data_IF_915572768214
#
_entry.id   IF_915572768214
#
_cell.length_a   1.000
_cell.length_b   1.000
_cell.length_c   1.000
_cell.angle_alpha   90.00
_cell.angle_beta   90.00
_cell.angle_gamma   90.00
#
_symmetry.space_group_name_H-M   'P 1'
#
loop_
_entity.id
_entity.type
_entity.pdbx_description
1 polymer ?
#
# COMPACT_ATOMS: atom_id res chain seq x y z
N UNK A 1 4.39 22.18 14.15
CA UNK A 1 5.87 21.04 14.35
C UNK A 1 6.84 21.09 13.35
N UNK A 2 7.98 21.43 13.62
CA UNK A 2 8.99 21.38 12.67
C UNK A 2 9.96 20.14 12.43
N UNK A 3 9.48 19.32 11.08
CA UNK A 3 10.04 18.02 10.68
C UNK A 3 11.66 17.97 10.24
N UNK A 4 12.43 17.63 10.63
CA UNK A 4 13.71 17.36 9.75
C UNK A 4 14.16 16.09 9.16
N UNK A 5 13.32 16.09 7.81
CA UNK A 5 13.40 15.42 6.40
C UNK A 5 14.89 14.36 6.91
N UNK A 6 15.65 14.99 6.64
CA UNK A 6 17.09 14.61 6.38
C UNK A 6 17.67 14.30 7.73
N UNK A 7 16.98 14.07 8.64
CA UNK A 7 17.35 13.08 10.20
C UNK A 7 16.59 12.09 9.94
N UNK A 8 15.46 12.55 9.62
CA UNK A 8 14.42 11.44 9.61
C UNK A 8 15.23 10.16 8.53
N UNK A 9 15.64 10.19 7.41
CA UNK A 9 15.92 9.55 6.38
C UNK A 9 17.05 8.73 6.87
N UNK A 10 18.38 9.82 7.33
CA UNK A 10 19.36 9.14 8.28
C UNK A 10 18.93 8.23 9.65
N UNK A 11 18.06 8.06 10.12
CA UNK A 11 17.87 7.26 11.19
C UNK A 11 16.90 6.33 10.81
N UNK A 12 16.44 6.19 9.75
CA UNK A 12 15.98 5.23 8.80
C UNK A 12 16.55 4.52 7.81
N UNK A 13 18.10 5.01 7.42
CA UNK A 13 18.78 4.45 6.76
C UNK A 13 19.74 3.90 7.66
N UNK A 14 20.24 3.90 8.95
CA UNK A 14 20.88 3.55 10.05
C UNK A 14 19.92 2.22 10.43
N UNK A 15 18.56 2.67 10.67
CA UNK A 15 17.31 1.13 11.03
C UNK A 15 17.66 -0.32 10.03
N UNK A 16 17.32 0.28 8.44
CA UNK A 16 17.67 -0.84 7.61
C UNK A 16 18.99 -1.12 7.45
N UNK A 17 19.84 -0.65 7.92
CA UNK A 17 21.53 -1.08 7.74
C UNK A 17 21.86 -2.65 8.25
N UNK A 18 21.24 -2.66 9.41
CA UNK A 18 20.93 -4.15 10.21
C UNK A 18 20.57 -5.29 9.18
N UNK A 19 19.61 -5.11 8.36
CA UNK A 19 19.03 -5.93 7.74
C UNK A 19 19.56 -6.13 6.55
N UNK A 20 19.64 -7.46 5.49
CA UNK A 20 20.40 -7.75 4.81
C UNK A 20 20.01 -7.01 3.28
N UNK A 21 20.60 -5.91 3.16
CA UNK A 21 19.95 -4.94 2.02
C UNK A 21 20.29 -5.78 0.43
N UNK A 22 20.67 -6.56 0.58
CA UNK A 22 21.62 -7.85 -0.87
C UNK A 22 20.29 -8.24 -0.98
N UNK A 23 18.75 -9.10 -0.21
CA UNK A 23 18.08 -9.54 -0.24
C UNK A 23 17.39 -8.68 -0.86
N UNK A 24 16.56 -9.14 -2.03
CA UNK A 24 15.85 -8.24 -2.67
C UNK A 24 14.20 -7.88 -2.24
N UNK A 25 13.80 -8.95 -1.33
CA UNK A 25 12.73 -8.05 -0.36
C UNK A 25 12.95 -7.10 0.50
N UNK A 26 13.95 -7.16 1.01
CA UNK A 26 14.66 -6.02 1.80
C UNK A 26 14.63 -4.49 1.16
N UNK A 27 15.47 -4.87 0.23
CA UNK A 27 15.95 -3.42 -0.56
C UNK A 27 14.09 -2.95 -1.00
N UNK A 28 13.55 -4.14 -1.52
CA UNK A 28 12.26 -3.11 -2.21
C UNK A 28 11.56 -2.45 -0.80
N UNK A 29 11.69 -3.17 0.24
CA UNK A 29 10.75 -2.37 1.45
C UNK A 29 11.15 -0.89 1.57
N UNK A 30 12.75 -1.07 1.88
CA UNK A 30 13.12 0.27 1.80
C UNK A 30 13.06 1.75 0.85
N UNK A 31 13.03 0.82 -0.56
CA UNK A 31 12.48 1.71 -1.80
C UNK A 31 10.97 2.18 -1.75
N UNK A 32 10.21 1.14 -1.18
CA UNK A 32 9.02 1.62 -1.18
C UNK A 32 8.38 2.58 -0.11
N UNK A 33 9.04 2.40 1.34
CA UNK A 33 9.24 3.25 2.47
C UNK A 33 9.28 4.70 1.57
N UNK A 34 10.54 5.05 1.23
CA UNK A 34 10.68 6.28 0.36
C UNK A 34 9.55 6.65 -0.31
N UNK A 35 9.26 5.58 -1.48
CA UNK A 35 8.05 6.45 -2.50
C UNK A 35 6.85 6.70 -1.65
N UNK A 36 6.69 5.77 -1.00
CA UNK A 36 4.92 5.90 -0.34
C UNK A 36 5.24 7.81 0.95
N UNK A 37 6.29 7.61 0.87
CA UNK A 37 6.41 9.27 1.83
C UNK A 37 6.35 9.91 0.82
N UNK A 38 7.21 9.99 -0.61
CA UNK A 38 6.72 10.86 -1.40
C UNK A 38 5.52 11.22 -2.42
N UNK A 39 4.86 10.33 -2.35
CA UNK A 39 3.30 9.92 -2.58
C UNK A 39 2.36 10.90 -1.95
N UNK A 40 2.58 10.25 -0.32
CA UNK A 40 2.37 11.07 0.63
C UNK A 40 2.43 12.80 0.61
N UNK A 41 3.39 12.92 0.25
CA UNK A 41 3.71 14.75 -0.01
C UNK A 41 3.09 14.89 -0.97
N UNK A 42 3.31 14.31 -1.95
CA UNK A 42 2.43 14.95 -3.61
C UNK A 42 0.81 14.89 -2.99
N UNK A 43 0.19 13.92 -2.93
CA UNK A 43 -1.25 14.01 -2.23
C UNK A 43 -1.47 15.27 -1.30
N UNK A 44 -0.86 15.23 -0.23
CA UNK A 44 -1.25 16.16 0.76
C UNK A 44 -0.77 17.81 0.10
N UNK A 45 0.13 17.72 -0.96
CA UNK A 45 -0.27 18.93 -1.91
C UNK A 45 -0.91 19.29 -2.93
N UNK A 46 -1.72 18.68 -3.22
CA UNK A 46 -2.79 18.53 -4.07
C UNK A 46 -3.71 18.56 -3.58
N UNK A 47 -3.65 18.42 -2.37
CA UNK A 47 -5.39 19.12 -1.37
C UNK A 47 -4.72 20.43 -0.55
N UNK A 48 -3.65 21.43 -0.97
CA UNK A 48 -3.81 22.52 -0.36
C UNK A 48 -3.19 22.79 1.43
N UNK A 49 -2.79 21.23 1.47
CA UNK A 49 -2.56 21.69 2.92
C UNK A 49 -1.22 22.13 3.41
N UNK A 50 -1.28 22.66 4.79
CA UNK A 50 -0.18 24.01 4.94
C UNK A 50 1.11 23.18 5.47
N UNK A 51 2.49 23.48 4.73
CA UNK A 51 3.56 22.52 4.75
C UNK A 51 4.22 21.88 5.95
N UNK A 52 3.27 22.26 7.39
CA UNK A 52 3.50 21.45 8.49
C UNK A 52 2.58 19.68 8.68
N UNK A 53 1.44 19.93 7.56
CA UNK A 53 0.56 19.16 7.56
C UNK A 53 1.12 18.05 5.92
N UNK A 54 1.92 18.72 5.22
CA UNK A 54 2.56 18.44 4.15
C UNK A 54 3.77 17.57 4.80
N UNK A 55 4.62 17.88 5.64
CA UNK A 55 5.58 17.08 5.96
C UNK A 55 5.41 16.10 7.16
N UNK A 56 4.24 16.32 7.78
CA UNK A 56 3.48 15.55 8.79
C UNK A 56 2.90 14.20 7.76
N UNK A 57 2.39 14.15 6.68
CA UNK A 57 1.88 13.06 6.03
C UNK A 57 3.26 12.38 5.38
N UNK A 58 4.65 12.94 4.52
CA UNK A 58 5.26 12.43 4.19
C UNK A 58 5.90 11.81 5.52
N UNK A 59 6.05 12.02 6.71
CA UNK A 59 6.34 11.28 7.75
C UNK A 59 5.80 10.19 8.11
N UNK A 60 4.53 9.86 7.86
CA UNK A 60 4.03 8.68 7.84
C UNK A 60 4.22 7.76 6.96
N UNK A 61 4.47 8.19 5.56
CA UNK A 61 4.96 7.53 4.56
C UNK A 61 6.44 6.72 5.12
N UNK A 62 7.09 7.64 5.68
CA UNK A 62 8.62 7.17 6.49
C UNK A 62 8.25 6.11 7.44
N UNK A 63 7.25 6.02 8.46
CA UNK A 63 6.91 4.82 9.28
C UNK A 63 6.17 3.97 9.40
N UNK A 64 5.17 4.20 8.11
CA UNK A 64 4.15 2.72 8.08
C UNK A 64 4.35 1.44 8.16
N UNK A 65 5.52 1.09 7.49
CA UNK A 65 6.12 -0.45 7.35
C UNK A 65 7.42 -0.80 8.07
N UNK A 66 8.15 0.35 9.20
CA UNK A 66 8.96 -0.23 9.95
C UNK A 66 8.83 -1.34 10.71
N UNK A 67 7.37 -2.10 10.63
CA UNK A 67 7.25 -2.83 11.41
C UNK A 67 7.72 -4.19 10.17
N UNK A 68 7.36 -3.90 9.12
CA UNK A 68 7.98 -5.36 8.35
C UNK A 68 9.34 -5.50 8.07
N UNK A 69 10.08 -4.85 8.56
CA UNK A 69 11.91 -5.02 8.96
C UNK A 69 11.64 -6.26 10.10
N UNK A 70 10.97 -5.50 11.14
CA UNK A 70 10.84 -6.81 12.57
C UNK A 70 10.08 -7.92 12.33
N UNK A 71 9.04 -7.83 11.44
CA UNK A 71 8.01 -8.96 10.73
C UNK A 71 9.14 -9.97 10.34
N UNK A 72 9.82 -9.80 9.41
CA UNK A 72 10.99 -10.43 8.51
C UNK A 72 12.16 -11.35 9.75
N UNK A 73 12.56 -10.15 10.20
CA UNK A 73 13.43 -10.47 11.58
C UNK A 73 13.20 -11.67 12.24
N UNK A 74 11.93 -11.41 12.35
CA UNK A 74 11.13 -12.29 13.84
C UNK A 74 10.41 -13.43 12.92
N UNK A 75 9.62 -13.78 12.03
CA UNK A 75 9.16 -14.72 11.14
C UNK A 75 9.38 -15.22 9.62
N UNK A 76 10.49 -14.78 9.46
CA UNK A 76 11.22 -14.63 8.05
C UNK A 76 10.36 -14.85 6.75
N UNK A 77 9.34 -13.65 6.90
CA UNK A 77 7.90 -13.79 5.87
C UNK A 77 7.32 -12.40 6.44
N UNK A 78 6.86 -11.52 4.89
CA UNK A 78 5.56 -10.66 5.36
C UNK A 78 4.03 -10.98 4.88
N UNK A 79 4.19 -12.10 5.04
CA UNK A 79 2.70 -12.82 5.08
C UNK A 79 2.07 -12.72 6.59
N UNK A 80 0.78 -11.54 6.77
CA UNK A 80 0.48 -10.95 8.13
C UNK A 80 0.03 -12.38 8.49
N UNK A 81 -1.41 -13.40 7.62
CA UNK A 81 -1.99 -14.14 8.27
C UNK A 81 -1.16 -15.69 8.88
N UNK A 82 -0.26 -15.69 8.87
CA UNK A 82 0.83 -15.93 9.47
C UNK A 82 2.11 -16.23 10.31
N UNK A 83 1.89 -14.46 10.33
CA UNK A 83 3.07 -13.95 11.69
C UNK A 83 2.40 -12.84 12.42
N UNK A 84 2.39 -11.73 11.82
CA UNK A 84 1.85 -10.43 12.51
C UNK A 84 1.11 -9.39 12.02
N UNK A 85 -0.05 -8.32 12.19
CA UNK A 85 -0.16 -7.51 11.56
C UNK A 85 0.89 -6.61 11.60
N UNK A 86 1.72 -6.31 10.48
CA UNK A 86 2.73 -5.31 10.13
C UNK A 86 2.51 -3.26 10.52
N UNK A 87 1.14 -3.27 10.12
CA UNK A 87 1.00 -1.85 10.63
C UNK A 87 0.69 -1.58 12.37
N UNK A 88 0.18 -2.26 12.63
CA UNK A 88 0.26 -2.74 14.52
C UNK A 88 1.29 -2.52 15.02
N UNK A 89 2.22 -3.39 14.42
CA UNK A 89 3.63 -3.83 14.92
C UNK A 89 4.22 -2.22 14.56
N UNK A 90 4.13 -2.09 13.58
CA UNK A 90 5.27 -0.47 13.11
C UNK A 90 4.40 0.68 13.97
N UNK A 91 3.07 0.47 14.47
CA UNK A 91 2.51 1.24 15.44
C UNK A 91 3.24 1.34 16.99
N UNK A 92 3.12 0.13 17.23
CA UNK A 92 4.00 -0.30 18.61
C UNK A 92 5.71 0.01 18.88
N UNK A 93 6.16 -0.42 17.74
CA UNK A 93 7.58 0.02 17.57
C UNK A 93 7.81 1.61 17.69
N UNK A 94 7.04 2.75 17.16
CA UNK A 94 7.44 3.66 17.02
C UNK A 94 6.52 4.53 18.49
N UNK A 95 5.82 3.73 18.68
CA UNK A 95 5.15 4.65 19.79
C UNK A 95 4.84 4.36 21.09
N UNK A 96 4.79 2.79 21.30
CA UNK A 96 5.01 1.89 22.50
C UNK A 96 6.16 1.73 22.53
N UNK A 97 7.22 1.62 22.03
CA UNK A 97 8.66 1.06 22.43
C UNK A 97 9.52 2.55 22.48
N UNK A 98 8.55 3.74 21.83
CA UNK A 98 9.13 5.23 21.97
C UNK A 98 10.23 5.13 20.76
N UNK A 99 10.20 4.55 19.56
CA UNK A 99 11.06 4.70 18.59
C UNK A 99 10.97 6.04 17.84
N UNK A 100 9.69 6.16 17.73
CA UNK A 100 9.55 7.92 17.29
C UNK A 100 10.96 8.76 17.68
N UNK A 101 10.94 8.51 18.97
CA UNK A 101 11.89 10.20 19.45
C UNK A 101 13.42 9.85 18.68
N UNK A 102 13.25 8.75 17.78
CA UNK A 102 14.75 8.50 17.34
C UNK A 102 14.96 9.75 16.12
N UNK A 103 13.30 9.30 15.42
CA UNK A 103 13.02 10.52 14.35
C UNK A 103 13.26 11.72 14.77
N UNK A 104 12.04 12.18 15.73
CA UNK A 104 11.58 13.07 15.94
C UNK A 104 11.28 13.37 17.79
N UNK A 105 11.76 15.10 18.21
CA UNK A 105 11.67 15.06 19.76
C UNK A 105 10.18 15.53 20.00
N UNK A 106 9.46 16.10 19.07
CA UNK A 106 7.61 16.80 19.25
C UNK A 106 6.61 15.34 19.03
N UNK A 107 6.02 15.29 20.12
CA UNK A 107 4.88 14.56 20.79
C UNK A 107 3.59 14.97 20.48
N UNK A 108 3.40 15.98 19.74
CA UNK A 108 1.81 16.71 19.62
C UNK A 108 0.96 16.04 18.84
N UNK A 109 1.56 15.24 17.66
CA UNK A 109 0.70 14.40 16.55
C UNK A 109 1.05 13.02 17.01
N UNK A 110 1.63 13.09 17.93
CA UNK A 110 1.51 10.72 17.91
C UNK A 110 0.38 10.40 17.82
N UNK A 111 -0.29 10.40 18.67
CA UNK A 111 -1.98 10.05 18.66
C UNK A 111 -2.03 9.36 17.42
N UNK A 112 -2.57 10.88 16.52
CA UNK A 112 -2.83 10.74 15.08
C UNK A 112 -2.05 9.71 14.00
N UNK A 113 -0.47 10.25 14.10
CA UNK A 113 -0.10 8.97 13.26
C UNK A 113 0.11 7.87 14.21
N UNK A 114 0.22 7.47 15.01
CA UNK A 114 0.05 6.04 15.70
C UNK A 114 -1.30 5.38 14.79
N UNK A 115 -2.48 6.24 15.15
CA UNK A 115 -4.01 5.62 14.55
C UNK A 115 -3.60 5.31 13.07
N UNK A 116 -3.07 6.41 12.06
CA UNK A 116 -3.18 6.80 10.73
C UNK A 116 -2.36 5.26 10.59
N UNK A 117 -1.07 4.93 10.85
CA UNK A 117 -0.45 3.92 10.84
C UNK A 117 -0.83 2.61 10.91
N UNK A 118 -1.72 2.50 12.50
CA UNK A 118 -2.61 1.09 12.76
C UNK A 118 -3.42 0.51 12.04
N UNK A 119 -3.81 1.86 10.87
CA UNK A 119 -5.17 1.51 9.86
C UNK A 119 -4.50 1.79 8.99
N UNK A 120 -3.41 1.43 8.70
CA UNK A 120 -3.15 1.69 6.99
C UNK A 120 -3.22 0.12 6.03
N UNK A 121 -3.60 -0.49 6.68
CA UNK A 121 -3.86 -2.35 6.37
C UNK A 121 -5.29 -2.29 6.47
N UNK A 122 -5.69 -1.96 7.06
CA UNK A 122 -7.25 -2.33 7.43
C UNK A 122 -8.38 -2.86 6.40
N UNK A 123 -9.55 -3.38 6.07
CA UNK A 123 -9.81 -3.28 4.98
C UNK A 123 -10.86 -2.12 4.84
N UNK A 124 -11.77 -1.67 5.93
CA UNK A 124 -12.44 -0.50 6.00
C UNK A 124 -12.37 0.39 7.18
N UNK A 125 -11.90 1.85 7.46
CA UNK A 125 -11.86 2.47 7.90
C UNK A 125 -12.65 2.47 8.85
N UNK A 126 -12.46 2.99 10.93
CA UNK A 126 -13.49 3.00 11.44
C UNK A 126 -14.38 4.34 11.57
N UNK A 127 -15.69 3.90 11.31
CA UNK A 127 -16.45 5.16 11.19
C UNK A 127 -16.30 5.94 12.46
N UNK A 128 -15.89 5.88 13.53
CA UNK A 128 -15.34 6.85 14.73
C UNK A 128 -14.13 7.74 14.55
N UNK A 129 -14.07 8.60 13.29
CA UNK A 129 -12.75 9.17 13.26
C UNK A 129 -12.84 10.35 12.88
N UNK A 130 -11.78 11.24 13.42
CA UNK A 130 -12.20 12.78 13.24
C UNK A 130 -11.68 13.36 11.72
N UNK A 131 -12.35 14.35 11.24
CA UNK A 131 -11.79 14.22 9.86
C UNK A 131 -10.51 14.51 9.41
N UNK A 132 -9.39 14.94 10.90
CA UNK A 132 -7.99 14.79 10.50
C UNK A 132 -7.95 13.87 10.79
N UNK A 133 -7.84 12.33 11.35
CA UNK A 133 -7.41 11.32 11.87
C UNK A 133 -7.94 10.73 9.82
N UNK A 134 -9.04 11.16 9.59
CA UNK A 134 -9.59 10.23 8.42
C UNK A 134 -8.95 10.68 7.37
N UNK A 135 -8.69 12.14 6.92
CA UNK A 135 -7.65 12.66 5.73
C UNK A 135 -6.27 12.03 5.80
N UNK A 136 -5.36 11.91 6.95
CA UNK A 136 -4.02 11.61 7.29
C UNK A 136 -4.01 10.02 7.17
N UNK A 137 -5.03 9.32 7.75
CA UNK A 137 -5.09 7.95 7.06
C UNK A 137 -5.63 7.35 5.76
N UNK A 138 -6.42 8.01 5.28
CA UNK A 138 -6.89 8.27 3.86
C UNK A 138 -5.72 8.62 2.89
N UNK A 139 -4.68 9.70 3.18
CA UNK A 139 -3.43 10.04 2.12
C UNK A 139 -2.59 9.03 2.25
N UNK A 140 -2.05 7.96 3.70
CA UNK A 140 -1.36 7.04 3.61
C UNK A 140 -2.08 5.84 3.26
N UNK A 141 -2.87 5.24 3.11
CA UNK A 141 -3.41 4.45 2.07
C UNK A 141 -3.29 4.56 0.77
N UNK A 142 -4.02 5.65 0.25
CA UNK A 142 -3.72 5.84 -0.84
C UNK A 142 -2.12 5.93 -1.84
N UNK A 143 -1.04 6.67 -0.81
CA UNK A 143 0.15 6.59 -1.24
C UNK A 143 0.47 5.00 -1.26
N UNK A 144 -0.13 4.12 -0.17
CA UNK A 144 0.70 2.80 -0.47
C UNK A 144 0.01 1.99 -1.39
N UNK A 145 -1.09 2.12 -1.39
CA UNK A 145 -1.88 1.73 -2.65
C UNK A 145 -0.99 1.89 -3.95
N UNK A 146 -0.98 3.14 -4.32
CA UNK A 146 -0.51 3.56 -5.53
C UNK A 146 1.32 2.91 -5.82
N UNK A 147 2.12 2.79 -4.74
CA UNK A 147 3.50 1.78 -4.87
C UNK A 147 2.93 0.61 -5.05
N UNK A 148 1.92 -0.06 -4.45
CA UNK A 148 1.82 -1.12 -4.39
C UNK A 148 1.44 -1.88 -5.75
N UNK A 149 0.99 -0.99 -6.67
CA UNK A 149 0.62 -1.43 -8.09
C UNK A 149 1.91 -1.70 -8.75
N UNK A 150 3.27 -0.54 -8.18
CA UNK A 150 4.57 -0.64 -9.20
C UNK A 150 4.93 -1.92 -8.52
N UNK A 151 5.38 -2.31 -7.32
CA UNK A 151 5.76 -3.19 -6.86
C UNK A 151 5.15 -4.49 -7.62
N UNK A 152 4.23 -4.76 -7.27
CA UNK A 152 3.42 -5.99 -8.50
C UNK A 152 3.96 -6.22 -9.99
N UNK A 153 4.71 -4.80 -10.72
CA UNK A 153 5.65 -4.91 -12.05
C UNK A 153 6.57 -4.99 -11.84
N UNK A 154 7.44 -4.71 -10.94
CA UNK A 154 9.20 -4.93 -10.80
C UNK A 154 9.21 -6.22 -10.75
N UNK A 155 8.35 -7.38 -9.75
CA UNK A 155 8.73 -8.30 -9.44
C UNK A 155 7.67 -9.79 -9.93
N UNK A 156 8.65 -10.74 -9.91
CA UNK A 156 7.63 -11.53 -10.70
C UNK A 156 6.68 -12.24 -9.79
N UNK A 157 5.64 -12.71 -10.19
CA UNK A 157 4.17 -13.01 -9.02
C UNK A 157 4.11 -14.02 -8.23
N UNK A 158 5.43 -14.65 -8.75
CA UNK A 158 5.98 -16.11 -8.20
C UNK A 158 6.65 -15.85 -6.47
N UNK A 159 7.12 -14.93 -6.40
CA UNK A 159 8.23 -14.07 -5.88
C UNK A 159 7.14 -13.47 -4.80
N UNK A 160 6.21 -12.80 -5.40
CA UNK A 160 5.57 -11.77 -4.43
C UNK A 160 4.19 -12.14 -3.58
N UNK A 161 4.07 -13.35 -4.49
CA UNK A 161 2.38 -14.09 -3.89
C UNK A 161 2.88 -15.80 -2.91
N UNK A 162 4.09 -16.25 -3.01
CA UNK A 162 4.49 -17.61 -3.12
C UNK A 162 3.85 -18.41 -3.73
N UNK A 163 2.95 -18.09 -4.69
CA UNK A 163 2.25 -19.12 -5.53
C UNK A 163 3.22 -19.37 -6.80
N UNK A 164 2.89 -20.64 -7.63
CA UNK A 164 3.40 -21.39 -8.64
C UNK A 164 2.89 -20.08 -9.98
N UNK A 165 4.11 -19.85 -10.43
CA UNK A 165 3.87 -18.68 -11.97
C UNK A 165 2.73 -19.54 -12.96
N UNK A 166 2.83 -20.68 -13.25
CA UNK A 166 2.24 -21.89 -14.11
C UNK A 166 0.41 -21.15 -13.44
N UNK A 167 -0.15 -21.32 -12.05
CA UNK A 167 -1.04 -21.58 -11.39
C UNK A 167 -2.09 -20.28 -12.01
N UNK A 168 -1.05 -19.24 -12.15
CA UNK A 168 -1.91 -17.48 -12.33
C UNK A 168 -2.38 -17.69 -14.12
N UNK A 169 -2.00 -18.37 -15.02
CA UNK A 169 -2.20 -18.63 -16.38
C UNK A 169 -3.40 -19.61 -16.62
N UNK A 170 -3.37 -20.66 -15.40
CA UNK A 170 -4.33 -21.92 -16.13
C UNK A 170 -5.21 -21.27 -14.72
N UNK A 171 -5.46 -20.83 -13.43
CA UNK A 171 -6.55 -20.77 -12.86
C UNK A 171 -8.11 -20.14 -13.09
N UNK A 172 -8.92 -20.33 -12.81
CA UNK A 172 -10.05 -19.65 -12.65
C UNK A 172 -10.06 -18.53 -11.45
N UNK A 173 -10.38 -17.22 -12.23
CA UNK A 173 -10.75 -16.74 -10.85
C UNK A 173 -12.29 -16.94 -10.23
N UNK A 174 -11.71 -16.64 -8.68
CA UNK A 174 -12.97 -17.00 -7.80
C UNK A 174 -14.14 -16.67 -7.93
N UNK A 175 -15.49 -17.10 -7.65
CA UNK A 175 -16.76 -15.92 -7.82
C UNK A 175 -16.73 -14.73 -7.17
N UNK A 176 -16.42 -14.58 -5.60
CA UNK A 176 -16.51 -13.71 -5.30
C UNK A 176 -15.75 -12.99 -5.24
N UNK A 177 -13.96 -13.15 -5.81
CA UNK A 177 -13.15 -11.85 -6.51
C UNK A 177 -13.43 -11.49 -7.30
N UNK A 178 -14.16 -12.12 -8.49
CA UNK A 178 -14.70 -11.23 -9.69
C UNK A 178 -15.98 -10.41 -9.08
N UNK A 179 -17.00 -11.35 -8.55
CA UNK A 179 -18.37 -9.99 -7.97
C UNK A 179 -17.56 -8.70 -7.26
N UNK A 180 -16.32 -8.65 -6.31
CA UNK A 180 -16.00 -7.52 -5.66
C UNK A 180 -15.51 -6.48 -6.27
N UNK A 181 -14.73 -7.44 -7.68
CA UNK A 181 -13.68 -6.13 -8.60
C UNK A 181 -15.08 -6.03 -9.55
N UNK A 182 -15.69 -6.46 -10.10
CA UNK A 182 -16.74 -5.65 -10.79
C UNK A 182 -17.95 -4.63 -10.09
N UNK A 183 -17.87 -4.53 -8.75
CA UNK A 183 -18.76 -3.82 -8.05
C UNK A 183 -17.88 -2.69 -7.27
N UNK A 184 -16.76 -2.56 -8.35
CA UNK A 184 -15.72 -1.45 -7.64
C UNK A 184 -15.67 -1.60 -6.26
N UNK A 185 -15.41 -2.74 -5.67
CA UNK A 185 -14.70 -2.64 -4.30
C UNK A 185 -13.57 -3.58 -3.92
N UNK A 186 -12.76 -3.27 -3.46
CA UNK A 186 -11.51 -3.92 -3.08
C UNK A 186 -11.82 -5.05 -2.40
N UNK A 187 -10.79 -5.58 -3.34
CA UNK A 187 -11.24 -7.61 -3.11
C UNK A 187 -10.88 -7.94 -1.38
N UNK A 188 -12.02 -8.38 -0.93
CA UNK A 188 -11.31 -9.24 0.27
C UNK A 188 -10.89 -9.91 0.44
N UNK A 189 -9.87 -10.28 1.45
CA UNK A 189 -8.85 -11.06 1.38
C UNK A 189 -9.31 -12.65 1.69
N UNK A 190 -10.40 -12.76 2.47
CA UNK A 190 -11.36 -13.89 2.88
C UNK A 190 -12.07 -14.58 1.39
N UNK A 191 -12.23 -14.04 0.40
CA UNK A 191 -12.29 -14.26 -0.89
C UNK A 191 -11.39 -14.52 -2.20
N UNK A 192 -10.22 -14.53 -1.67
CA UNK A 192 -8.97 -15.44 -2.63
C UNK A 192 -8.41 -16.38 -1.68
N UNK A 193 -8.97 -17.22 -3.17
CA UNK A 193 -8.80 -18.88 -3.15
C UNK A 193 -7.84 -19.11 -4.14
N UNK A 194 -7.47 -18.73 -5.37
CA UNK A 194 -6.88 -18.99 -6.54
C UNK A 194 -5.63 -17.94 -6.47
N UNK A 195 -4.58 -18.44 -7.07
CA UNK A 195 -3.32 -17.94 -7.44
C UNK A 195 -3.60 -16.41 -7.96
N UNK A 196 -4.49 -16.50 -9.79
CA UNK A 196 -5.05 -15.26 -10.00
C UNK A 196 -6.40 -14.23 -9.57
N UNK A 197 -6.35 -14.70 -8.27
CA UNK A 197 -7.13 -14.01 -7.57
C UNK A 197 -6.56 -12.79 -6.55
N UNK A 198 -5.12 -13.14 -6.38
CA UNK A 198 -4.10 -11.85 -5.79
C UNK A 198 -3.84 -11.25 -6.32
N UNK A 199 -3.66 -11.35 -8.11
CA UNK A 199 -3.48 -10.15 -9.11
C UNK A 199 -4.80 -9.51 -9.21
N UNK A 200 -5.65 -10.18 -9.53
CA UNK A 200 -7.27 -9.32 -9.58
C UNK A 200 -7.56 -8.36 -8.14
N UNK A 201 -6.73 -9.13 -6.76
CA UNK A 201 -7.00 -8.10 -5.67
C UNK A 201 -6.10 -6.76 -5.56
N UNK A 202 -4.69 -6.81 -6.32
CA UNK A 202 -4.49 -5.50 -6.21
C UNK A 202 -4.44 -5.06 -7.64
N UNK A 203 -4.94 -5.53 -8.56
CA UNK A 203 -5.54 -4.41 -9.37
C UNK A 203 -6.80 -3.60 -8.71
N UNK A 204 -8.16 -4.44 -8.01
CA UNK A 204 -8.72 -3.92 -7.56
C UNK A 204 -8.45 -2.81 -6.18
N UNK A 205 -7.36 -2.30 -6.15
CA UNK A 205 -7.24 -1.47 -5.04
C UNK A 205 -6.90 0.04 -5.76
N UNK A 206 -7.30 0.22 -6.72
CA UNK A 206 -7.46 1.49 -7.72
C UNK A 206 -9.09 1.90 -6.77
N UNK A 207 -9.79 1.20 -7.01
CA UNK A 207 -11.44 1.13 -6.39
C UNK A 207 -11.32 1.69 -4.96
N UNK A 208 -9.93 1.66 -3.97
CA UNK A 208 -9.85 2.13 -2.67
C UNK A 208 -9.36 3.26 -3.08
N UNK A 209 -8.89 4.01 -3.77
CA UNK A 209 -8.29 5.23 -4.20
C UNK A 209 -9.41 6.76 -3.47
N UNK A 210 -8.75 7.63 -2.98
CA UNK A 210 -9.68 8.68 -2.21
C UNK A 210 -9.44 9.65 -2.89
N UNK A 211 -8.39 9.97 -3.35
CA UNK A 211 -8.45 11.20 -3.70
C UNK A 211 -7.90 11.54 -5.39
N UNK A 212 -8.35 12.52 -6.25
CA UNK A 212 -8.25 12.79 -7.76
C UNK A 212 -6.65 12.20 -8.18
N UNK A 213 -6.08 13.27 -7.35
CA UNK A 213 -4.57 12.93 -7.31
C UNK A 213 -3.83 11.59 -7.30
N UNK A 214 -4.43 11.24 -6.36
CA UNK A 214 -3.78 9.54 -6.17
C UNK A 214 -4.53 8.45 -7.75
N UNK A 215 -5.65 9.03 -8.26
CA UNK A 215 -6.12 8.15 -9.36
C UNK A 215 -5.14 8.55 -10.72
N UNK A 216 -4.81 9.84 -10.71
CA UNK A 216 -4.36 9.97 -11.68
C UNK A 216 -2.64 9.61 -12.15
N UNK A 217 -1.92 9.70 -10.40
CA UNK A 217 -0.51 9.33 -10.03
C UNK A 217 -0.71 7.01 -10.62
N UNK A 218 -1.44 7.02 -10.15
CA UNK A 218 -1.86 5.65 -10.33
C UNK A 218 -1.41 5.04 -11.93
N UNK A 219 -2.76 6.33 -12.43
CA UNK A 219 -2.22 5.95 -14.28
C UNK A 219 -1.12 6.40 -15.01
N UNK A 220 -0.54 7.61 -14.55
CA UNK A 220 0.76 8.31 -15.13
C UNK A 220 1.66 7.07 -14.76
N UNK A 221 1.52 6.42 -13.88
CA UNK A 221 2.59 5.11 -14.06
C UNK A 221 2.63 4.32 -14.75
N UNK A 222 1.74 4.14 -15.13
CA UNK A 222 1.15 3.12 -15.97
C UNK A 222 1.58 1.43 -15.16
N UNK A 223 1.36 1.12 -14.55
CA UNK A 223 1.55 0.08 -13.76
C UNK A 223 0.53 -0.99 -13.76
N UNK A 224 -0.80 0.04 -13.60
CA UNK A 224 -2.26 -0.70 -13.52
C UNK A 224 -2.49 -1.22 -15.06
N UNK A 225 -1.94 -0.62 -16.45
CA UNK A 225 -2.24 -1.28 -17.25
C UNK A 225 -1.22 -2.13 -17.72
N UNK A 226 0.17 -2.49 -17.42
CA UNK A 226 0.72 -3.44 -17.51
C UNK A 226 0.00 -4.52 -16.57
N UNK A 227 -0.60 -4.30 -15.17
CA UNK A 227 -0.88 -5.21 -14.66
C UNK A 227 -2.64 -6.03 -15.37
N UNK A 228 -2.82 -4.72 -15.90
CA UNK A 228 -4.09 -5.47 -16.64
C UNK A 228 -3.98 -6.22 -18.34
N UNK A 229 -2.86 -5.92 -18.68
CA UNK A 229 -2.55 -6.65 -19.59
C UNK A 229 -1.89 -8.14 -19.49
N UNK A 230 -1.88 -8.96 -18.22
CA UNK A 230 -1.93 -9.98 -18.22
C UNK A 230 -2.48 -10.95 -18.88
N UNK A 231 -2.31 -11.52 -19.87
CA UNK A 231 -2.58 -12.69 -20.53
C UNK A 231 -2.75 -13.87 -20.00
N UNK A 232 -4.10 -14.51 -19.19
CA UNK A 232 -4.22 -15.78 -19.01
C UNK A 232 -4.27 -16.92 -20.07
N UNK A 233 -3.70 -18.59 -19.87
CA UNK A 233 -3.69 -19.34 -21.03
C UNK A 233 -5.47 -20.11 -20.72
N UNK A 234 -6.10 -19.65 -19.52
CA UNK A 234 -7.47 -20.19 -19.55
C UNK A 234 -8.41 -19.34 -19.82
N UNK A 235 -9.28 -20.13 -20.94
CA UNK A 235 -10.20 -19.13 -21.42
C UNK A 235 -11.55 -17.95 -20.40
N UNK A 236 -11.85 -18.75 -19.35
CA UNK A 236 -12.71 -18.34 -18.83
C UNK A 236 -12.35 -16.62 -18.25
N UNK A 237 -11.02 -17.09 -17.81
CA UNK A 237 -10.21 -16.11 -16.84
C UNK A 237 -9.79 -14.73 -18.03
N UNK A 238 -9.22 -15.19 -18.95
CA UNK A 238 -9.38 -13.88 -20.38
C UNK A 238 -10.53 -13.06 -20.50
N UNK A 239 -11.81 -13.93 -20.31
CA UNK A 239 -12.67 -13.16 -20.69
C UNK A 239 -13.52 -12.30 -19.62
N UNK A 240 -12.94 -13.21 -18.06
CA UNK A 240 -13.34 -12.28 -16.68
C UNK A 240 -12.33 -11.20 -16.74
N UNK A 241 -11.31 -11.41 -17.48
CA UNK A 241 -9.84 -10.35 -17.50
C UNK A 241 -10.53 -8.63 -18.27
N UNK A 242 -10.85 -9.18 -19.32
CA UNK A 242 -11.54 -8.28 -20.25
C UNK A 242 -12.34 -7.57 -19.15
N UNK A 243 -13.53 -8.09 -19.14
CA UNK A 243 -14.11 -7.53 -18.18
C UNK A 243 -14.21 -6.84 -16.97
N UNK A 244 -12.68 -7.12 -15.87
CA UNK A 244 -12.23 -6.15 -15.50
C UNK A 244 -11.49 -4.88 -15.49
N UNK A 245 -10.83 -5.11 -16.99
CA UNK A 245 -10.62 -4.54 -17.77
C UNK A 245 -11.59 -3.32 -17.99
N UNK A 246 -11.97 -3.24 -18.66
CA UNK A 246 -13.15 -2.33 -18.98
C UNK A 246 -13.59 -1.69 -18.34
N UNK A 247 -14.17 -2.57 -16.92
CA UNK A 247 -14.38 -2.10 -15.53
C UNK A 247 -13.41 -0.82 -14.80
N UNK A 248 -12.29 -1.20 -14.62
CA UNK A 248 -11.41 -0.28 -14.02
C UNK A 248 -11.43 1.01 -15.13
N UNK A 249 -10.68 0.66 -16.14
CA UNK A 249 -10.94 2.22 -17.24
C UNK A 249 -12.20 2.99 -17.00
N UNK A 250 -12.97 2.34 -16.95
CA UNK A 250 -14.36 3.28 -16.89
C UNK A 250 -14.63 4.19 -15.17
N UNK A 251 -14.15 3.14 -14.39
CA UNK A 251 -14.07 3.67 -13.07
C UNK A 251 -12.84 4.90 -12.99
N UNK A 252 -11.55 4.54 -13.51
CA UNK A 252 -10.99 5.55 -13.55
C UNK A 252 -11.03 6.67 -14.37
N UNK A 253 -11.77 6.67 -15.37
CA UNK A 253 -11.95 8.22 -16.43
C UNK A 253 -13.02 8.69 -15.66
N UNK A 254 -14.21 8.40 -15.12
CA UNK A 254 -14.87 9.01 -14.44
C UNK A 254 -14.32 9.54 -13.14
N UNK A 255 -13.38 9.03 -12.20
CA UNK A 255 -13.00 9.58 -11.30
C UNK A 255 -11.63 10.64 -11.49
N UNK A 256 -11.15 11.09 -12.60
CA UNK A 256 -10.02 11.77 -13.01
C UNK A 256 -11.58 12.81 -13.64
N UNK A 257 -12.67 12.62 -13.92
CA UNK A 257 -13.33 13.67 -14.52
C UNK A 257 -13.98 14.84 -13.50
N UNK A 258 -14.15 14.33 -11.97
CA UNK A 258 -14.23 14.67 -10.87
C UNK A 258 -13.87 15.96 -10.65
#
# INVERSE_FOLDING_TARGET
MIIDREKVKNVFADYVADYDITDTKVRLKVEHTYRVADLCDMIAKSLKLSQEDVDLAWLLGMFHDVGRFEQLRRYNTFEDSISVNHAALSADILFVDGHVRDYIEDDTEDKLMEKAIRLHNVYELPPALTDRERMYSQILRDADKVDILKVNCEFPMDEIYNMPMEAFYTDDISPKVLEDSLAHLNVNRCHTVTSIDHLVGHISLVYGLVYPASVAEALNQGFIEQMLSFESKNPKTREAMQKIRDCVHKYMDERISE
#
